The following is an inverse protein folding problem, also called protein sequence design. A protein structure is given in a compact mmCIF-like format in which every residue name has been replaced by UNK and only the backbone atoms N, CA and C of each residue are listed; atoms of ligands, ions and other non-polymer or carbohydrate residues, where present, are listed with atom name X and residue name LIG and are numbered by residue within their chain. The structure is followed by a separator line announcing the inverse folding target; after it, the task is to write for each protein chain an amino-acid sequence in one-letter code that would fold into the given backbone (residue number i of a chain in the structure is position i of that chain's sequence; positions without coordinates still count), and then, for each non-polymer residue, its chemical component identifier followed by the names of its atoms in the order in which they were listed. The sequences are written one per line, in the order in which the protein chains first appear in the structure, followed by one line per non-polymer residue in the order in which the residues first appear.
data_IF_054794666356
#
_entry.id   IF_054794666356
#
_cell.length_a   1.000
_cell.length_b   1.000
_cell.length_c   1.000
_cell.angle_alpha   90.00
_cell.angle_beta   90.00
_cell.angle_gamma   90.00
#
_symmetry.space_group_name_H-M   'P 1'
#
loop_
_entity.id
_entity.type
_entity.pdbx_description
1 polymer ?
#
# COMPACT_ATOMS: atom_id res chain seq x y z
N UNK A 1 1.91 0.72 53.21
CA UNK A 1 2.30 0.00 52.17
C UNK A 1 1.83 0.03 50.81
N UNK A 2 1.75 1.08 49.51
CA UNK A 2 0.85 1.51 48.39
C UNK A 2 1.32 -0.29 47.83
N UNK A 3 0.37 -1.11 47.64
CA UNK A 3 0.33 -2.08 46.74
C UNK A 3 0.19 -1.65 45.57
N UNK A 4 0.56 -1.56 43.77
CA UNK A 4 0.87 -0.75 42.94
C UNK A 4 -0.01 -2.27 42.23
N UNK A 5 -0.71 -2.38 41.23
CA UNK A 5 -1.31 -3.07 40.14
C UNK A 5 0.64 -3.10 38.78
N UNK A 6 1.10 -3.26 39.24
CA UNK A 6 2.18 -3.66 38.49
C UNK A 6 1.73 -3.81 37.00
N UNK A 7 0.82 -5.26 36.96
CA UNK A 7 0.52 -5.45 34.94
C UNK A 7 -0.29 -4.17 34.71
N UNK A 8 -1.37 -4.03 35.45
CA UNK A 8 -2.33 -2.42 34.56
C UNK A 8 -1.21 -1.42 34.37
N UNK A 9 -0.15 -1.08 35.62
CA UNK A 9 0.58 0.20 34.94
C UNK A 9 1.46 -0.46 32.92
N UNK A 10 2.02 -1.85 33.34
CA UNK A 10 2.73 -2.39 32.75
C UNK A 10 1.45 -1.94 31.11
N UNK A 11 0.35 -2.57 31.36
CA UNK A 11 -0.39 -2.21 29.75
C UNK A 11 -0.61 -0.94 29.79
N UNK A 12 -0.97 0.08 30.43
CA UNK A 12 -0.80 1.42 30.34
C UNK A 12 -0.15 2.00 29.52
N UNK A 13 1.55 1.78 29.99
CA UNK A 13 2.76 1.95 29.41
C UNK A 13 2.94 1.64 28.42
N UNK A 14 2.46 0.52 27.94
CA UNK A 14 2.42 -0.28 26.23
C UNK A 14 1.68 0.63 25.89
N UNK A 15 0.49 0.75 26.13
CA UNK A 15 -0.25 1.29 24.96
C UNK A 15 -0.28 2.91 24.91
N UNK A 16 0.15 3.35 26.29
CA UNK A 16 -0.17 4.81 26.22
C UNK A 16 1.49 5.60 25.52
N UNK A 17 1.39 6.87 25.44
CA UNK A 17 1.90 7.68 24.18
C UNK A 17 3.55 8.23 25.22
N UNK A 18 3.59 7.50 26.15
CA UNK A 18 4.95 7.71 27.38
C UNK A 18 6.48 7.65 26.79
N UNK A 19 7.46 8.37 26.39
CA UNK A 19 8.66 8.27 25.81
C UNK A 19 9.55 7.89 26.68
N UNK A 20 9.25 8.01 28.01
CA UNK A 20 9.97 7.20 29.43
C UNK A 20 9.47 6.74 30.40
N UNK A 21 10.33 5.46 31.59
CA UNK A 21 9.58 5.68 32.73
C UNK A 21 9.50 6.92 33.51
N UNK A 22 10.42 7.59 33.32
CA UNK A 22 10.06 8.96 34.07
C UNK A 22 9.06 9.81 34.04
N UNK A 23 8.50 10.41 33.12
CA UNK A 23 7.52 10.59 32.41
C UNK A 23 5.87 9.56 32.80
N UNK A 24 5.94 8.82 32.56
CA UNK A 24 5.28 7.55 33.27
C UNK A 24 5.22 7.90 34.22
N UNK A 25 5.94 7.24 35.18
CA UNK A 25 6.31 7.59 36.83
C UNK A 25 5.42 8.73 37.30
N UNK A 26 5.27 9.90 36.87
CA UNK A 26 5.45 11.50 37.55
C UNK A 26 3.36 11.64 36.53
N UNK A 27 2.97 11.03 35.31
CA UNK A 27 1.77 11.30 35.07
C UNK A 27 1.04 9.87 36.02
N UNK A 28 1.81 9.12 36.08
CA UNK A 28 0.85 8.08 37.38
C UNK A 28 1.31 8.56 38.58
N UNK A 29 1.76 9.15 39.24
CA UNK A 29 2.01 9.48 40.48
C UNK A 29 2.88 8.42 41.65
N UNK A 30 3.85 7.56 40.97
CA UNK A 30 4.57 6.44 41.10
C UNK A 30 5.57 6.86 41.49
N UNK A 31 6.29 6.55 42.60
CA UNK A 31 7.59 6.52 42.60
C UNK A 31 8.74 6.13 41.46
N UNK A 32 9.54 7.06 40.97
CA UNK A 32 10.48 6.64 39.85
C UNK A 32 11.30 5.19 40.17
N UNK A 33 12.12 5.81 41.35
CA UNK A 33 13.12 4.49 41.88
C UNK A 33 12.60 2.85 41.75
N UNK A 34 11.06 2.90 42.43
CA UNK A 34 10.16 1.57 42.83
C UNK A 34 9.48 1.61 41.08
N UNK A 35 9.42 2.24 40.25
CA UNK A 35 8.98 1.95 38.40
C UNK A 35 10.22 1.19 38.03
N UNK A 36 11.40 2.16 38.01
CA UNK A 36 12.85 1.54 37.17
C UNK A 36 12.91 0.24 37.86
N UNK A 37 13.11 -0.34 38.96
CA UNK A 37 13.38 -1.29 39.61
C UNK A 37 12.59 -2.84 39.05
N UNK A 38 10.93 -2.23 38.76
CA UNK A 38 10.10 -2.83 38.40
C UNK A 38 9.85 -3.46 36.78
N UNK A 39 10.24 -2.19 35.90
CA UNK A 39 9.79 -2.05 34.88
C UNK A 39 11.67 -1.91 33.97
N UNK A 40 11.97 -2.56 34.23
CA UNK A 40 13.71 -2.72 33.65
C UNK A 40 13.34 -2.69 31.98
N UNK A 41 12.65 -3.87 32.11
CA UNK A 41 12.85 -3.94 30.21
C UNK A 41 11.28 -3.69 29.71
N UNK A 42 10.77 -2.78 30.22
CA UNK A 42 9.02 -2.33 29.83
C UNK A 42 9.51 -0.82 28.36
N UNK A 43 10.73 -0.75 28.72
CA UNK A 43 11.18 0.19 27.69
C UNK A 43 11.73 -0.67 26.03
N UNK A 44 11.76 -2.13 26.27
CA UNK A 44 12.83 -2.53 25.22
C UNK A 44 11.60 -3.60 24.74
N UNK A 45 10.51 -4.01 25.35
CA UNK A 45 9.37 -4.60 25.25
C UNK A 45 8.64 -3.59 24.46
N UNK A 46 8.29 -2.73 24.85
CA UNK A 46 7.29 -1.27 24.14
C UNK A 46 7.81 -1.15 22.76
N UNK A 47 9.22 -0.90 22.59
CA UNK A 47 10.19 -0.72 21.31
C UNK A 47 9.74 -2.34 20.35
N UNK A 48 9.77 -3.45 20.87
CA UNK A 48 9.60 -4.90 20.14
C UNK A 48 8.40 -4.64 19.72
N UNK A 49 6.81 -4.84 20.48
CA UNK A 49 5.70 -4.17 20.18
C UNK A 49 5.39 -2.98 19.24
N UNK A 50 6.30 -1.61 19.31
CA UNK A 50 6.06 -0.90 18.44
C UNK A 50 6.83 -1.67 16.77
N UNK A 51 7.49 -1.99 16.99
CA UNK A 51 8.02 -2.93 15.93
C UNK A 51 7.31 -3.36 14.61
N UNK A 52 6.69 -4.49 16.27
CA UNK A 52 6.01 -5.48 15.47
C UNK A 52 4.56 -4.77 14.87
N UNK A 53 3.81 -4.11 15.56
CA UNK A 53 2.77 -3.32 14.91
C UNK A 53 3.10 -2.47 13.53
N UNK A 54 4.20 -1.88 13.58
CA UNK A 54 4.46 -1.06 12.57
C UNK A 54 4.47 -1.86 11.40
N UNK A 55 5.26 -2.67 11.50
CA UNK A 55 5.26 -3.79 10.49
C UNK A 55 4.47 -4.50 9.78
N UNK A 56 2.84 -4.57 10.99
CA UNK A 56 1.75 -5.19 10.61
C UNK A 56 0.94 -4.16 10.11
N UNK A 57 0.99 -2.59 10.83
CA UNK A 57 0.22 -1.60 9.76
C UNK A 57 0.78 -1.75 8.28
N UNK A 58 2.44 -1.95 8.22
CA UNK A 58 2.91 -1.58 7.36
C UNK A 58 2.52 -2.62 5.71
N UNK A 59 2.15 -3.97 6.71
CA UNK A 59 1.98 -5.03 5.51
C UNK A 59 0.41 -4.93 5.44
N UNK A 60 -0.44 -4.07 6.00
CA UNK A 60 -1.76 -4.48 6.16
C UNK A 60 -2.18 -3.64 4.73
N UNK A 61 -1.66 -2.23 4.96
CA UNK A 61 -1.42 -1.13 3.87
C UNK A 61 -1.23 -1.51 2.62
N UNK A 62 -0.09 -1.91 2.60
CA UNK A 62 0.39 -2.37 1.44
C UNK A 62 -0.31 -3.96 0.69
N UNK A 63 -1.51 -4.49 1.73
CA UNK A 63 -2.38 -5.35 1.01
C UNK A 63 -2.92 -4.31 0.65
N UNK A 64 -4.11 -3.79 1.03
CA UNK A 64 -4.77 -2.75 1.06
C UNK A 64 -4.29 -1.81 -0.54
N UNK A 65 -3.28 -1.59 -0.39
CA UNK A 65 -2.66 -0.45 -1.79
C UNK A 65 -2.89 -2.01 -3.28
N UNK A 66 -2.54 -2.94 -2.95
CA UNK A 66 -2.42 -4.28 -3.56
C UNK A 66 -4.18 -4.15 -4.83
N UNK A 67 -5.13 -4.27 -3.34
CA UNK A 67 -6.48 -4.91 -3.45
C UNK A 67 -6.70 -3.36 -4.53
N UNK A 68 -6.94 -2.31 -3.98
CA UNK A 68 -7.63 -1.29 -4.66
C UNK A 68 -6.58 -0.72 -6.24
N UNK A 69 -5.38 -1.29 -6.27
CA UNK A 69 -4.64 -1.11 -7.52
C UNK A 69 -5.33 -2.83 -8.31
N UNK A 70 -5.92 -3.83 -7.66
CA UNK A 70 -6.33 -4.63 -8.48
C UNK A 70 -7.77 -4.49 -9.35
N UNK A 71 -9.20 -3.65 -8.28
CA UNK A 71 -10.00 -3.41 -8.41
C UNK A 71 -10.22 -2.68 -9.15
N UNK A 72 -9.00 -1.80 -9.03
CA UNK A 72 -9.08 -0.31 -10.44
C UNK A 72 -8.61 -0.97 -11.93
N UNK A 73 -7.58 -1.43 -11.65
CA UNK A 73 -7.49 -2.65 -12.74
C UNK A 73 -8.62 -3.84 -13.46
N UNK A 74 -9.31 -4.17 -12.77
CA UNK A 74 -10.67 -5.12 -12.86
C UNK A 74 -11.57 -3.74 -13.64
N UNK A 75 -12.09 -2.95 -12.89
CA UNK A 75 -12.91 -1.76 -13.67
C UNK A 75 -12.63 -1.28 -15.01
N UNK A 76 -11.26 -0.97 -15.13
CA UNK A 76 -10.76 -0.26 -16.27
C UNK A 76 -10.70 -1.13 -17.01
N UNK A 77 -10.54 -2.49 -17.17
CA UNK A 77 -10.47 -3.67 -18.16
C UNK A 77 -12.67 -3.80 -18.06
N UNK A 78 -13.59 -3.91 -17.10
CA UNK A 78 -14.62 -4.17 -17.40
C UNK A 78 -15.57 -2.76 -18.64
N UNK A 79 -14.64 -1.40 -18.06
CA UNK A 79 -15.05 -0.94 -19.23
C UNK A 79 -14.69 -0.57 -20.56
N UNK A 80 -13.24 -0.86 -20.49
CA UNK A 80 -12.55 -1.12 -21.98
C UNK A 80 -13.44 -2.29 -23.10
N UNK A 81 -13.90 -3.11 -22.01
CA UNK A 81 -15.30 -4.28 -22.61
C UNK A 81 -16.27 -4.06 -23.03
N UNK A 82 -17.27 -3.23 -22.14
CA UNK A 82 -18.24 -2.78 -22.22
C UNK A 82 -18.01 -1.84 -23.99
N UNK A 83 -16.97 -0.76 -23.57
CA UNK A 83 -16.77 0.18 -24.79
C UNK A 83 -16.52 -0.61 -25.92
N UNK A 84 -15.84 -2.00 -26.08
CA UNK A 84 -15.59 -2.92 -27.35
C UNK A 84 -17.01 -3.63 -27.81
N UNK A 85 -17.77 -3.38 -27.11
CA UNK A 85 -19.46 -4.13 -27.56
C UNK A 85 -19.86 -3.28 -28.31
N UNK A 86 -19.87 -1.77 -27.71
CA UNK A 86 -20.42 -0.89 -28.39
C UNK A 86 -19.70 -0.19 -29.84
N UNK A 87 -18.42 -0.41 -30.05
CA UNK A 87 -17.49 -0.69 -31.03
C UNK A 87 -18.53 -1.59 -32.04
N UNK A 88 -18.50 -3.06 -31.37
CA UNK A 88 -18.86 -3.85 -31.97
C UNK A 88 -20.28 -4.09 -32.58
N UNK A 89 -20.94 -3.31 -31.91
CA UNK A 89 -22.39 -2.81 -32.22
C UNK A 89 -22.77 -2.05 -33.32
N UNK A 90 -21.56 -0.76 -33.21
CA UNK A 90 -21.68 -0.01 -34.41
C UNK A 90 -21.43 -0.40 -35.66
N UNK A 91 -20.05 -1.62 -35.74
CA UNK A 91 -19.72 -2.33 -36.83
C UNK A 91 -20.68 -3.17 -37.59
N UNK A 92 -21.82 -3.46 -36.80
CA UNK A 92 -22.85 -4.34 -37.36
C UNK A 92 -24.26 -3.43 -37.66
N UNK A 93 -24.21 -1.92 -37.65
CA UNK A 93 -25.30 -1.52 -38.18
C UNK A 93 -24.52 -0.51 -39.58
N UNK A 94 -26.00 -1.14 -40.05
CA UNK A 94 -25.29 -0.91 -41.87
C UNK A 94 -25.67 1.19 -42.13
N UNK A 95 -26.12 1.31 -41.01
CA UNK A 95 -26.37 3.12 -41.14
C UNK A 95 -25.19 3.80 -40.98
N UNK A 96 -24.57 3.01 -39.73
CA UNK A 96 -23.08 2.89 -39.70
C UNK A 96 -22.18 3.06 -40.43
N UNK A 97 -21.92 1.98 -40.27
CA UNK A 97 -21.09 1.88 -41.43
C UNK A 97 -21.04 1.62 -42.70
N UNK A 98 -21.53 1.95 -43.37
CA UNK A 98 -22.19 2.49 -44.81
C UNK A 98 -22.71 3.90 -45.60
N UNK A 99 -22.08 3.98 -46.54
CA UNK A 99 -22.41 5.42 -47.15
C UNK A 99 -24.18 5.14 -47.62
N UNK A 100 -24.81 6.27 -48.16
CA UNK A 100 -26.52 6.30 -48.60
C UNK A 100 -26.51 5.16 -49.60
N UNK A 101 -25.46 5.37 -50.46
CA UNK A 101 -25.33 4.61 -51.66
C UNK A 101 -25.19 3.01 -51.43
N UNK A 102 -24.64 2.67 -50.61
CA UNK A 102 -24.61 1.02 -49.51
C UNK A 102 -23.07 0.73 -49.54
N UNK A 103 -22.40 1.75 -50.05
CA UNK A 103 -20.70 1.32 -50.20
C UNK A 103 -20.42 1.45 -48.36
N UNK A 104 -19.16 0.92 -47.96
CA UNK A 104 -18.83 1.03 -46.97
C UNK A 104 -18.06 2.47 -47.02
N UNK A 105 -18.00 2.97 -45.65
CA UNK A 105 -17.76 4.66 -45.09
C UNK A 105 -16.36 3.68 -44.58
N UNK A 106 -15.23 4.04 -45.64
CA UNK A 106 -13.93 4.10 -45.05
C UNK A 106 -13.52 4.63 -44.24
N UNK A 107 -13.48 6.06 -43.90
CA UNK A 107 -13.82 7.04 -42.85
C UNK A 107 -14.59 6.32 -41.31
N UNK A 108 -15.28 5.66 -41.21
CA UNK A 108 -16.01 5.53 -40.21
C UNK A 108 -15.31 4.07 -39.85
N UNK A 109 -14.95 3.24 -40.54
CA UNK A 109 -14.34 1.97 -40.31
C UNK A 109 -12.80 2.31 -39.84
N UNK A 110 -12.05 2.79 -40.46
CA UNK A 110 -11.05 4.04 -40.03
C UNK A 110 -10.84 4.56 -38.24
N UNK A 111 -11.57 5.04 -38.49
CA UNK A 111 -11.87 5.47 -36.60
C UNK A 111 -12.76 4.37 -35.44
N UNK A 112 -13.47 3.31 -36.33
CA UNK A 112 -13.80 2.19 -35.25
C UNK A 112 -12.22 1.33 -34.89
N UNK A 113 -11.34 1.11 -36.28
CA UNK A 113 -10.46 0.56 -35.86
C UNK A 113 -9.38 1.16 -34.76
N UNK A 114 -8.90 2.41 -35.39
CA UNK A 114 -8.00 3.08 -34.27
C UNK A 114 -8.75 2.59 -32.56
N UNK A 115 -9.58 3.31 -32.34
CA UNK A 115 -10.18 3.12 -31.24
C UNK A 115 -10.54 1.72 -30.88
N UNK A 116 -10.56 0.97 -31.48
CA UNK A 116 -10.36 -0.70 -31.08
C UNK A 116 -8.84 -0.91 -30.54
N UNK A 117 -8.11 -0.34 -31.22
CA UNK A 117 -6.11 -0.30 -31.06
C UNK A 117 -6.06 0.02 -29.83
N UNK A 118 -6.75 1.28 -29.32
CA UNK A 118 -6.54 2.23 -27.85
C UNK A 118 -7.24 1.37 -27.14
N UNK A 119 -8.07 0.86 -27.11
CA UNK A 119 -8.94 -0.48 -26.02
C UNK A 119 -8.19 -1.23 -25.61
N UNK A 120 -7.66 -2.00 -26.73
CA UNK A 120 -6.34 -2.96 -26.39
C UNK A 120 -5.23 -2.69 -26.04
N UNK A 121 -4.99 -1.95 -25.94
CA UNK A 121 -3.82 -1.17 -25.49
C UNK A 121 -3.79 -0.69 -24.08
N UNK A 122 -5.18 -0.40 -23.86
CA UNK A 122 -5.71 -0.20 -22.46
C UNK A 122 -5.40 -1.18 -21.44
N UNK A 123 -6.10 -2.06 -21.86
CA UNK A 123 -6.43 -3.15 -21.57
C UNK A 123 -4.92 -4.57 -21.15
N UNK A 124 -4.06 -4.06 -22.42
CA UNK A 124 -2.96 -4.99 -21.80
C UNK A 124 -1.68 -4.18 -21.03
N UNK A 125 -2.40 -2.94 -20.48
CA UNK A 125 -1.63 -2.07 -19.19
C UNK A 125 -2.18 -2.48 -17.77
N UNK A 126 -3.45 -2.21 -18.09
CA UNK A 126 -3.85 -2.81 -17.25
C UNK A 126 -3.92 -4.63 -16.53
N UNK A 127 -3.53 -5.27 -17.76
CA UNK A 127 -3.48 -6.58 -17.02
C UNK A 127 -1.83 -6.71 -17.14
N UNK A 128 -0.58 -5.71 -16.77
CA UNK A 128 0.46 -5.51 -16.34
C UNK A 128 1.25 -6.44 -17.98
N UNK A 129 0.64 -6.40 -19.02
CA UNK A 129 1.01 -7.33 -20.33
C UNK A 129 1.74 -6.26 -21.39
N UNK A 130 2.39 -4.98 -20.98
CA UNK A 130 3.33 -4.41 -21.54
C UNK A 130 4.31 -4.36 -20.69
N UNK A 131 5.65 -5.21 -21.32
CA UNK A 131 6.69 -5.40 -20.17
C UNK A 131 7.57 -4.10 -20.22
N UNK A 132 6.96 -3.19 -20.45
CA UNK A 132 8.27 -1.91 -20.27
C UNK A 132 8.25 -1.59 -18.23
N UNK A 133 8.25 -2.38 -17.37
CA UNK A 133 7.92 -2.85 -16.18
C UNK A 133 8.85 -3.29 -14.86
N UNK A 134 9.55 -4.16 -15.47
CA UNK A 134 10.22 -5.06 -14.78
C UNK A 134 11.63 -3.98 -14.12
N UNK A 135 12.17 -2.81 -14.88
CA UNK A 135 12.96 -2.39 -13.93
C UNK A 135 12.28 -1.48 -12.83
N UNK A 136 11.11 -1.00 -12.85
CA UNK A 136 10.17 -0.03 -11.97
C UNK A 136 9.82 -0.92 -10.52
N UNK A 137 9.50 -2.20 -11.13
CA UNK A 137 9.10 -3.24 -9.98
C UNK A 137 10.42 -3.44 -9.29
N UNK A 138 11.98 -4.29 -10.09
CA UNK A 138 13.09 -4.03 -9.40
C UNK A 138 13.70 -3.25 -8.69
N UNK A 139 13.40 -2.06 -9.17
CA UNK A 139 14.31 -0.70 -8.23
C UNK A 139 13.01 -0.73 -7.17
N UNK A 140 11.74 -0.22 -6.94
CA UNK A 140 10.94 -0.55 -6.02
C UNK A 140 11.21 -1.45 -4.58
N UNK A 141 11.37 -2.67 -5.02
CA UNK A 141 11.69 -3.48 -4.26
C UNK A 141 13.20 -3.61 -3.78
N UNK A 142 14.32 -3.29 -4.77
CA UNK A 142 15.79 -2.38 -3.91
C UNK A 142 15.60 -1.70 -3.30
N UNK A 143 14.69 -0.53 -3.42
CA UNK A 143 14.46 0.23 -2.46
C UNK A 143 14.18 0.19 -1.26
N UNK A 144 12.96 -1.36 -1.34
CA UNK A 144 12.30 -1.19 -0.18
C UNK A 144 13.13 -1.85 0.51
N UNK A 145 14.01 -2.78 0.29
CA UNK A 145 14.93 -3.63 0.96
C UNK A 145 16.23 -2.67 1.61
N UNK A 146 16.39 -1.60 1.00
CA UNK A 146 17.46 -0.75 1.76
C UNK A 146 16.91 -0.22 2.79
N UNK A 147 15.72 0.12 2.48
CA UNK A 147 14.94 0.59 3.73
C UNK A 147 14.87 -0.39 5.09
N UNK A 148 14.12 -1.60 4.54
CA UNK A 148 14.36 -2.56 5.27
C UNK A 148 15.99 -2.63 6.16
N UNK A 149 16.64 -3.18 5.66
CA UNK A 149 18.54 -2.99 6.29
C UNK A 149 18.78 -1.80 6.83
N UNK A 150 18.49 -0.59 6.24
CA UNK A 150 18.43 0.77 7.41
C UNK A 150 17.98 1.05 8.57
N UNK A 151 16.99 -0.15 8.53
CA UNK A 151 15.78 -0.12 9.65
C UNK A 151 16.43 -0.92 10.73
N UNK A 152 16.81 -1.91 10.04
CA UNK A 152 17.50 -3.28 10.96
C UNK A 152 19.01 -2.70 11.58
N UNK A 153 19.82 -2.16 10.77
CA UNK A 153 21.13 -1.41 10.94
C UNK A 153 21.63 -1.10 12.41
N UNK A 154 21.94 -1.60 13.74
CA UNK A 154 22.12 -0.86 14.94
C UNK A 154 22.68 0.35 14.52
N UNK A 155 22.48 1.41 15.54
CA UNK A 155 23.50 2.41 15.09
C UNK A 155 24.77 2.29 15.69
N UNK A 156 25.82 2.12 14.91
CA UNK A 156 27.05 2.06 15.62
C UNK A 156 27.59 3.38 15.52
N UNK A 157 27.08 4.67 16.41
CA UNK A 157 27.58 5.60 16.35
C UNK A 157 27.35 6.00 17.88
N UNK A 158 27.95 5.27 18.86
CA UNK A 158 27.93 5.55 20.00
C UNK A 158 29.30 5.25 20.55
N UNK A 159 30.39 5.38 20.18
CA UNK A 159 31.99 5.11 20.80
C UNK A 159 33.11 6.41 20.07
N UNK A 160 32.20 7.56 20.70
CA UNK A 160 33.72 8.52 20.93
C UNK A 160 33.06 8.99 22.51
N UNK A 161 33.92 8.51 23.61
CA UNK A 161 34.61 9.29 24.41
C UNK A 161 34.77 8.11 25.75
#
# INVERSE_FOLDING_TARGET
MHFYDWEELKREFMIGNYRTLKEFAQEKGVNYGVLRNKARDWLKEKQQVNREKNQLIFEKTLQQQVKKAADYNTWHVEIWNEFLRLVWTALHDEKTIKTKEGKYNVYVLERLANIMEKAQKGQRLALGLDENKEDQSEQLLSRIREIVQALHEPDETSVVN
#
